data_IF_431997388104
#
_entry.id   IF_431997388104
#
_cell.length_a   1.000
_cell.length_b   1.000
_cell.length_c   1.000
_cell.angle_alpha   90.00
_cell.angle_beta   90.00
_cell.angle_gamma   90.00
#
_symmetry.space_group_name_H-M   'P 1'
#
loop_
_entity.id
_entity.type
_entity.pdbx_description
1 polymer ?
#
# COMPACT_ATOMS: atom_id res chain seq x y z
N UNK A 1 15.61 -64.93 -28.21
CA UNK A 1 15.40 -64.36 -26.90
C UNK A 1 14.78 -63.35 -26.95
N UNK A 2 13.98 -62.72 -27.48
CA UNK A 2 13.10 -61.58 -27.00
C UNK A 2 13.49 -61.28 -25.55
N UNK A 3 13.68 -59.46 -25.25
CA UNK A 3 12.52 -58.82 -24.63
C UNK A 3 12.83 -57.42 -24.88
N UNK A 4 12.15 -56.85 -26.28
CA UNK A 4 11.73 -55.60 -26.72
C UNK A 4 10.50 -54.71 -25.53
N UNK A 5 10.91 -53.63 -24.74
CA UNK A 5 10.45 -52.70 -23.93
C UNK A 5 9.08 -52.25 -25.27
N UNK A 6 8.09 -52.05 -24.96
CA UNK A 6 6.55 -51.87 -25.58
C UNK A 6 5.93 -50.60 -24.58
N UNK A 7 5.97 -49.67 -24.96
CA UNK A 7 5.43 -48.33 -24.96
C UNK A 7 4.24 -48.34 -25.40
N UNK A 8 2.90 -48.48 -24.47
CA UNK A 8 1.72 -48.54 -24.99
C UNK A 8 1.00 -47.09 -24.49
N UNK A 9 0.55 -46.18 -25.74
CA UNK A 9 -0.12 -44.85 -25.52
C UNK A 9 -0.88 -44.63 -24.45
N UNK A 10 -0.96 -44.14 -23.46
CA UNK A 10 -1.69 -43.42 -22.56
C UNK A 10 -2.78 -42.41 -23.07
N UNK A 11 -4.23 -42.80 -23.34
CA UNK A 11 -5.12 -41.60 -23.77
C UNK A 11 -5.95 -41.02 -22.93
N UNK A 12 -6.45 -40.07 -22.44
CA UNK A 12 -7.15 -39.37 -22.09
C UNK A 12 -7.78 -39.03 -20.69
N UNK A 13 -7.80 -38.15 -20.10
CA UNK A 13 -8.63 -37.30 -19.59
C UNK A 13 -8.49 -36.07 -19.56
N UNK A 14 -9.49 -35.43 -20.48
CA UNK A 14 -9.45 -33.67 -20.91
C UNK A 14 -10.30 -33.06 -19.24
N UNK A 15 -9.81 -32.59 -18.59
CA UNK A 15 -10.49 -31.66 -17.09
C UNK A 15 -10.56 -30.33 -18.13
N UNK A 16 -11.73 -30.38 -18.28
CA UNK A 16 -12.45 -29.03 -18.85
C UNK A 16 -11.60 -27.82 -17.32
N UNK A 17 -11.22 -26.41 -17.35
CA UNK A 17 -12.25 -25.02 -17.58
C UNK A 17 -12.47 -24.81 -15.95
N UNK A 18 -11.72 -23.80 -15.16
CA UNK A 18 -12.49 -22.57 -14.79
C UNK A 18 -10.72 -22.05 -14.24
N UNK A 19 -10.22 -21.14 -14.89
CA UNK A 19 -9.70 -19.93 -14.70
C UNK A 19 -8.85 -19.14 -15.60
N UNK A 20 -8.79 -19.47 -16.68
CA UNK A 20 -8.58 -18.43 -17.90
C UNK A 20 -9.09 -17.56 -18.61
N UNK A 21 -10.40 -17.81 -18.19
CA UNK A 21 -11.74 -16.76 -18.65
C UNK A 21 -11.51 -15.30 -18.34
N UNK A 22 -10.49 -15.08 -17.28
CA UNK A 22 -9.74 -13.59 -16.52
C UNK A 22 -8.84 -13.30 -17.18
N UNK A 23 -8.57 -13.61 -18.55
CA UNK A 23 -7.37 -13.28 -19.00
C UNK A 23 -7.81 -12.65 -20.65
N UNK A 24 -8.47 -13.06 -21.64
CA UNK A 24 -8.90 -12.36 -22.94
C UNK A 24 -9.39 -10.87 -23.13
N UNK A 25 -10.94 -10.98 -21.93
CA UNK A 25 -10.87 -9.44 -21.65
C UNK A 25 -10.03 -8.34 -21.37
N UNK A 26 -9.30 -8.67 -20.34
CA UNK A 26 -8.27 -7.90 -20.33
C UNK A 26 -7.58 -7.39 -20.87
N UNK A 27 -7.07 -7.99 -21.74
CA UNK A 27 -5.83 -8.44 -22.90
C UNK A 27 -6.43 -7.37 -23.97
N UNK A 28 -7.97 -7.77 -24.31
CA UNK A 28 -8.72 -6.80 -25.52
C UNK A 28 -8.38 -5.79 -25.46
N UNK A 29 -8.70 -5.05 -24.07
CA UNK A 29 -8.78 -4.02 -23.28
C UNK A 29 -6.95 -3.04 -23.42
N UNK A 30 -6.78 -3.88 -23.02
CA UNK A 30 -4.49 -3.66 -23.40
C UNK A 30 -3.76 -3.18 -24.77
N UNK A 31 -5.30 -3.97 -25.37
CA UNK A 31 -4.76 -3.92 -27.13
C UNK A 31 -5.52 -2.82 -28.06
N UNK A 32 -6.76 -2.53 -27.37
CA UNK A 32 -7.81 -1.52 -27.96
C UNK A 32 -7.84 -0.03 -27.66
N UNK A 33 -6.46 0.28 -26.86
CA UNK A 33 -5.71 1.74 -27.14
C UNK A 33 -6.46 2.85 -25.93
N UNK A 34 -7.46 2.10 -25.30
CA UNK A 34 -7.87 2.36 -24.06
C UNK A 34 -6.98 2.69 -22.91
N UNK A 35 -6.34 3.49 -22.45
CA UNK A 35 -5.09 3.52 -21.77
C UNK A 35 -6.55 4.46 -20.42
N UNK A 36 -7.32 3.50 -19.69
CA UNK A 36 -7.75 4.67 -18.76
C UNK A 36 -7.29 5.34 -17.76
N UNK A 37 -7.38 6.39 -17.97
CA UNK A 37 -6.50 7.57 -16.83
C UNK A 37 -5.19 6.83 -15.74
N UNK A 38 -4.48 6.59 -16.57
CA UNK A 38 -2.48 6.48 -15.84
C UNK A 38 -2.91 7.64 -14.64
N UNK A 39 -2.97 7.35 -13.58
CA UNK A 39 -3.49 8.19 -12.30
C UNK A 39 -1.86 8.80 -12.57
N UNK A 40 -1.46 9.67 -12.60
CA UNK A 40 -0.39 10.47 -12.11
C UNK A 40 -0.30 10.46 -10.56
N UNK A 41 0.60 9.89 -10.55
CA UNK A 41 1.14 9.23 -8.68
C UNK A 41 2.50 10.50 -8.53
N UNK A 42 1.71 11.74 -8.57
CA UNK A 42 2.60 13.11 -7.94
C UNK A 42 2.64 13.36 -6.24
N UNK A 43 3.56 12.70 -6.01
CA UNK A 43 4.65 12.99 -4.41
C UNK A 43 4.81 14.40 -4.71
N UNK A 44 4.83 15.18 -4.04
CA UNK A 44 4.62 16.62 -3.29
C UNK A 44 5.44 16.43 -2.58
N UNK A 45 6.55 15.92 -2.35
CA UNK A 45 7.85 16.62 -1.36
C UNK A 45 8.09 18.11 -0.42
N UNK A 46 7.57 18.31 1.13
CA UNK A 46 8.04 19.53 1.41
C UNK A 46 8.79 19.20 2.51
N UNK A 47 10.22 19.15 2.18
CA UNK A 47 11.45 19.22 2.91
C UNK A 47 10.67 20.09 4.12
N UNK A 48 10.88 21.41 4.04
CA UNK A 48 10.40 21.99 5.40
C UNK A 48 9.57 21.34 6.96
N UNK A 49 8.42 20.63 6.66
CA UNK A 49 7.71 20.03 7.23
C UNK A 49 8.40 18.96 8.03
N UNK A 50 9.27 18.39 7.19
CA UNK A 50 10.10 17.14 7.49
C UNK A 50 11.48 17.18 8.60
N UNK A 51 11.68 18.55 8.31
CA UNK A 51 12.90 19.45 9.04
C UNK A 51 12.30 19.77 10.51
N UNK A 52 10.65 20.62 10.39
CA UNK A 52 10.01 20.54 11.52
C UNK A 52 9.70 19.63 12.42
N UNK A 53 9.75 18.52 12.09
CA UNK A 53 8.59 17.34 12.71
C UNK A 53 9.50 17.71 14.27
N UNK A 54 11.13 17.04 14.79
CA UNK A 54 11.36 17.25 15.67
C UNK A 54 11.21 18.66 16.66
N UNK A 55 10.81 19.69 15.90
CA UNK A 55 10.61 20.62 16.70
C UNK A 55 8.74 20.73 17.17
N UNK A 56 8.43 20.36 15.79
CA UNK A 56 6.41 20.02 16.76
C UNK A 56 6.36 19.43 17.47
N UNK A 57 6.87 18.05 17.05
CA UNK A 57 6.51 16.61 17.19
C UNK A 57 7.30 16.31 19.00
N UNK A 58 8.13 17.44 18.85
CA UNK A 58 9.01 17.49 20.83
C UNK A 58 9.65 16.06 20.73
N UNK A 59 9.22 15.41 21.78
CA UNK A 59 9.80 13.50 21.67
C UNK A 59 8.95 12.45 21.60
N UNK A 60 8.38 13.09 20.43
CA UNK A 60 7.90 11.83 19.91
C UNK A 60 8.81 11.43 18.55
N UNK A 61 9.01 9.39 18.82
CA UNK A 61 10.03 8.89 18.21
C UNK A 61 9.48 8.00 17.09
N UNK A 62 9.40 8.51 16.49
CA UNK A 62 8.73 7.06 15.12
C UNK A 62 9.51 6.01 14.99
N UNK A 63 9.27 5.22 15.07
CA UNK A 63 9.89 3.36 14.90
C UNK A 63 9.00 3.12 14.26
N UNK A 64 9.74 3.21 13.03
CA UNK A 64 8.94 2.54 11.58
C UNK A 64 9.50 1.06 11.24
N UNK A 65 8.41 0.01 11.24
CA UNK A 65 8.34 -1.20 11.48
C UNK A 65 7.86 -1.48 9.64
N UNK A 66 7.98 -2.58 9.01
CA UNK A 66 7.26 -2.68 7.55
C UNK A 66 7.17 -4.63 7.49
N UNK A 67 6.61 -4.92 6.55
CA UNK A 67 6.35 -5.88 5.81
C UNK A 67 5.61 -5.66 4.20
N UNK A 68 5.75 -6.54 3.32
CA UNK A 68 4.81 -6.77 2.20
C UNK A 68 3.65 -6.65 2.50
N UNK A 69 2.99 -5.97 1.69
CA UNK A 69 1.32 -6.08 2.05
C UNK A 69 0.47 -7.35 1.38
N UNK A 70 0.73 -8.36 2.19
CA UNK A 70 0.27 -9.69 2.01
C UNK A 70 -0.98 -10.00 3.07
N UNK A 71 -1.63 -10.91 2.92
CA UNK A 71 -2.54 -11.19 3.44
C UNK A 71 -1.70 -12.09 4.89
N UNK A 72 -0.60 -12.99 4.39
CA UNK A 72 0.16 -13.77 5.03
C UNK A 72 0.89 -12.91 6.05
N UNK A 73 1.10 -11.36 6.01
CA UNK A 73 1.87 -10.46 7.11
C UNK A 73 0.86 -10.37 8.16
N UNK A 74 -0.36 -10.54 7.80
CA UNK A 74 -1.51 -9.94 9.08
C UNK A 74 -1.04 -10.04 9.89
N UNK A 75 -0.79 -11.17 10.69
CA UNK A 75 -0.14 -11.72 11.48
C UNK A 75 0.78 -10.81 12.85
N UNK A 76 1.90 -10.42 11.73
CA UNK A 76 3.03 -9.02 11.97
C UNK A 76 2.31 -7.77 12.68
N UNK A 77 0.96 -7.44 12.63
CA UNK A 77 0.48 -6.33 12.60
C UNK A 77 -0.04 -6.24 13.72
N UNK A 78 0.64 -5.17 14.70
CA UNK A 78 -0.12 -4.93 16.19
C UNK A 78 -1.19 -4.15 16.57
N UNK A 79 -1.65 -4.98 17.20
CA UNK A 79 -2.93 -4.60 17.90
C UNK A 79 -3.03 -3.11 18.99
N UNK A 80 -2.32 -2.10 17.89
CA UNK A 80 -2.33 -1.29 18.76
C UNK A 80 -2.44 0.32 17.87
N UNK A 81 -2.84 1.21 18.23
CA UNK A 81 -2.66 2.47 17.31
C UNK A 81 -1.59 2.94 16.89
N UNK A 82 -1.78 3.94 16.09
CA UNK A 82 -0.52 4.08 15.42
C UNK A 82 -1.08 4.83 13.72
N UNK A 83 0.71 5.33 12.92
CA UNK A 83 0.32 5.72 11.94
C UNK A 83 1.10 5.05 10.96
N UNK A 84 0.34 5.08 9.67
CA UNK A 84 0.67 3.90 8.85
C UNK A 84 1.14 4.15 7.32
N UNK A 85 1.83 3.55 6.48
CA UNK A 85 2.33 4.09 5.29
C UNK A 85 2.12 3.42 4.24
N UNK A 86 1.67 3.00 2.64
CA UNK A 86 1.78 2.39 1.99
C UNK A 86 2.60 2.98 1.02
N UNK A 87 3.86 2.34 1.27
CA UNK A 87 5.00 2.57 -0.20
C UNK A 87 5.24 1.68 -1.38
N UNK A 88 5.77 1.57 -2.42
CA UNK A 88 6.85 1.46 -2.98
C UNK A 88 8.18 0.59 -3.14
N UNK A 89 8.66 -0.60 -3.02
CA UNK A 89 9.95 -0.62 -3.02
C UNK A 89 10.12 -0.82 -4.98
N UNK A 90 10.92 0.21 -4.97
CA UNK A 90 11.46 0.16 -6.62
C UNK A 90 12.13 -0.49 -7.24
N UNK A 91 12.59 -1.54 -6.35
CA UNK A 91 13.52 -2.91 -7.02
C UNK A 91 14.22 -2.31 -7.90
N UNK A 92 15.02 -3.39 -9.11
CA UNK A 92 16.17 -3.31 -9.99
C UNK A 92 15.80 -2.23 -10.91
N UNK A 93 16.61 -1.47 -11.31
CA UNK A 93 18.16 -1.47 -10.66
C UNK A 93 18.21 -0.34 -9.74
N UNK A 94 17.33 -0.23 -9.09
CA UNK A 94 17.44 0.74 -7.41
C UNK A 94 18.03 -0.61 -6.16
N UNK A 95 18.39 0.10 -5.40
CA UNK A 95 18.62 -0.20 -4.05
C UNK A 95 16.91 -0.70 -3.43
N UNK A 96 16.83 -1.93 -2.70
CA UNK A 96 16.14 -2.05 -1.96
C UNK A 96 15.82 -1.44 -0.90
N UNK A 97 16.49 -0.50 -0.09
CA UNK A 97 16.41 0.21 0.55
C UNK A 97 15.38 1.29 -0.04
N UNK A 98 15.46 1.68 -0.98
CA UNK A 98 14.47 3.08 -1.51
C UNK A 98 12.98 2.37 -1.72
N UNK A 99 12.24 3.56 -0.78
CA UNK A 99 10.97 3.63 -1.25
C UNK A 99 10.16 4.49 -1.66
N UNK A 100 9.34 4.62 -1.88
CA UNK A 100 8.23 5.52 -2.53
C UNK A 100 7.00 5.86 -1.53
N UNK A 101 6.63 6.55 -0.62
CA UNK A 101 5.33 6.08 -0.44
C UNK A 101 4.49 7.33 -1.13
N UNK A 102 3.15 6.00 -1.23
CA UNK A 102 1.88 6.25 -1.98
C UNK A 102 0.79 6.66 -1.24
N UNK A 103 0.65 6.45 0.39
CA UNK A 103 -0.63 6.83 0.74
C UNK A 103 -0.16 6.66 2.30
N UNK A 104 -0.36 7.58 3.02
CA UNK A 104 -0.01 7.63 4.81
C UNK A 104 -1.82 7.66 5.23
N UNK A 105 -1.89 6.68 6.36
CA UNK A 105 -2.71 7.07 7.34
C UNK A 105 -2.82 6.73 8.44
N UNK A 106 -3.62 6.24 9.42
CA UNK A 106 -4.29 6.53 11.19
C UNK A 106 -4.84 5.22 11.56
N UNK A 107 -4.54 4.79 12.25
CA UNK A 107 -5.15 3.54 13.28
C UNK A 107 -5.13 4.44 14.57
N UNK A 108 -6.37 5.17 14.48
CA UNK A 108 -7.52 5.77 15.54
C UNK A 108 -8.71 5.77 14.78
N UNK A 109 -9.84 5.79 15.57
CA UNK A 109 -10.07 5.20 17.30
C UNK A 109 -9.77 3.08 16.68
N UNK A 110 -9.47 2.71 15.55
CA UNK A 110 -8.98 1.42 15.36
C UNK A 110 -7.49 0.87 15.53
N UNK A 111 -7.05 -0.09 15.19
CA UNK A 111 -5.56 -0.74 15.72
C UNK A 111 -4.82 -0.80 13.89
N UNK A 112 -4.08 -0.83 14.08
CA UNK A 112 -2.93 -1.18 12.72
C UNK A 112 -3.42 -2.11 12.72
N UNK A 113 -3.52 -3.13 12.88
CA UNK A 113 -3.74 -5.08 12.26
C UNK A 113 -5.32 -4.34 11.89
N UNK A 114 -6.43 -4.01 12.25
CA UNK A 114 -7.77 -3.74 11.74
C UNK A 114 -7.26 -3.21 10.54
N UNK A 115 -6.55 -2.10 10.35
CA UNK A 115 -6.38 -1.26 8.98
C UNK A 115 -6.04 -2.01 8.31
N UNK A 116 -5.01 -2.75 8.09
CA UNK A 116 -4.17 -3.70 7.46
C UNK A 116 -5.41 -4.54 6.74
N UNK A 117 -6.29 -5.34 7.57
CA UNK A 117 -6.87 -6.48 7.43
C UNK A 117 -8.20 -5.15 6.35
N UNK A 118 -8.40 -4.32 6.39
CA UNK A 118 -9.13 -3.72 6.15
C UNK A 118 -9.16 -3.33 4.11
N UNK A 119 -7.59 -3.03 4.01
CA UNK A 119 -6.74 -2.86 2.91
C UNK A 119 -7.35 -4.24 2.44
N UNK A 120 -6.86 -5.19 2.94
CA UNK A 120 -6.85 -6.61 2.38
C UNK A 120 -8.55 -6.95 1.99
N UNK A 121 -9.65 -6.41 2.00
CA UNK A 121 -10.85 -6.43 1.49
C UNK A 121 -11.05 -5.16 0.62
N UNK A 122 -10.87 -3.99 0.39
CA UNK A 122 -10.94 -2.72 0.02
C UNK A 122 -10.19 -2.91 -1.24
N UNK A 123 -9.15 -3.61 -1.68
CA UNK A 123 -8.91 -3.62 -3.14
C UNK A 123 -9.47 -4.62 -4.04
N UNK A 124 -10.76 -4.98 -3.27
CA UNK A 124 -11.76 -5.64 -4.23
C UNK A 124 -13.18 -4.77 -4.51
N UNK A 125 -13.20 -3.77 -3.85
CA UNK A 125 -13.83 -2.63 -3.84
C UNK A 125 -13.98 -1.80 -5.20
N UNK A 126 -14.04 -1.53 -6.13
CA UNK A 126 -13.78 -0.28 -7.30
C UNK A 126 -14.63 0.45 -6.92
N UNK A 127 -15.54 0.68 -6.14
CA UNK A 127 -16.42 1.83 -6.24
C UNK A 127 -16.37 2.58 -5.02
N UNK A 128 -14.99 2.14 -4.21
CA UNK A 128 -14.91 3.13 -3.18
C UNK A 128 -13.20 4.18 -3.52
N UNK A 129 -12.41 4.40 -2.66
CA UNK A 129 -11.48 5.57 -3.01
C UNK A 129 -10.53 4.49 -4.10
N UNK A 130 -10.91 5.39 -5.43
CA UNK A 130 -9.96 4.78 -7.08
C UNK A 130 -8.57 4.75 -6.81
N UNK A 131 -8.17 5.33 -6.18
CA UNK A 131 -6.76 5.88 -6.15
C UNK A 131 -6.12 5.07 -5.08
N UNK A 132 -6.89 4.83 -3.93
CA UNK A 132 -5.91 3.04 -3.00
C UNK A 132 -6.37 2.61 -4.10
N UNK A 133 -7.81 1.82 -4.66
CA UNK A 133 -7.86 0.73 -4.84
C UNK A 133 -6.54 0.63 -5.98
N UNK A 134 -6.60 1.46 -6.72
CA UNK A 134 -5.50 1.47 -7.97
C UNK A 134 -3.96 1.15 -7.75
N UNK A 135 -3.88 1.41 -6.45
CA UNK A 135 -2.85 1.54 -5.63
C UNK A 135 -2.26 -0.02 -5.31
N UNK A 136 -2.83 -0.26 -4.60
CA UNK A 136 -3.42 -2.04 -4.00
C UNK A 136 -3.39 -2.56 -4.81
N UNK A 137 -4.02 -2.85 -5.53
CA UNK A 137 -3.87 -3.53 -7.03
C UNK A 137 -2.83 -3.40 -7.97
N UNK A 138 -2.45 -2.34 -8.47
CA UNK A 138 -0.94 -1.97 -9.54
C UNK A 138 0.52 -2.85 -8.89
N UNK A 139 0.41 -2.11 -7.58
CA UNK A 139 1.87 -2.10 -6.81
C UNK A 139 1.80 -3.81 -6.14
N UNK A 140 0.91 -4.22 -6.06
CA UNK A 140 0.42 -5.46 -5.13
C UNK A 140 1.79 -6.49 -5.10
N UNK A 141 2.53 -6.53 -6.26
CA UNK A 141 4.22 -7.35 -5.48
C UNK A 141 5.14 -6.40 -5.49
N UNK A 142 5.05 -5.39 -5.01
CA UNK A 142 5.76 -4.30 -4.54
C UNK A 142 5.97 -3.46 -3.15
N UNK A 143 4.31 -3.65 -3.26
CA UNK A 143 3.65 -2.76 -2.04
C UNK A 143 4.28 -2.99 -0.87
N UNK A 144 4.55 -2.38 0.08
CA UNK A 144 5.09 -2.55 1.71
C UNK A 144 3.75 -1.54 2.61
N UNK A 145 3.35 -2.38 3.44
CA UNK A 145 2.57 -1.44 4.53
C UNK A 145 3.88 -1.43 6.01
N UNK A 146 4.21 0.05 5.88
CA UNK A 146 4.84 0.61 7.13
C UNK A 146 3.94 1.15 8.48
N UNK A 147 4.22 0.75 9.31
CA UNK A 147 3.68 1.87 10.84
C UNK A 147 4.81 2.18 11.38
N UNK A 148 4.16 2.96 12.51
CA UNK A 148 4.89 3.02 13.55
C UNK A 148 3.69 3.24 14.58
N UNK A 149 3.94 2.53 16.14
CA UNK A 149 2.64 2.74 17.25
C UNK A 149 3.09 3.56 17.60
N UNK A 150 2.13 4.22 18.45
CA UNK A 150 1.76 5.44 19.01
C UNK A 150 0.79 5.50 20.08
N UNK A 151 1.20 6.18 21.12
CA UNK A 151 0.09 6.03 22.28
C UNK A 151 -1.07 7.26 21.36
N UNK A 152 -2.61 7.08 21.44
CA UNK A 152 -3.94 7.36 20.49
C UNK A 152 -3.70 9.04 20.85
N UNK A 153 -3.01 9.46 21.40
CA UNK A 153 -3.12 11.09 22.02
C UNK A 153 -2.82 11.24 20.70
N UNK A 154 -1.74 11.17 20.21
CA UNK A 154 -0.39 11.55 19.07
C UNK A 154 -0.60 11.01 17.84
N UNK A 155 -2.03 10.39 18.02
CA UNK A 155 -1.81 10.03 16.58
C UNK A 155 -2.36 10.72 15.34
N UNK A 156 -3.29 11.62 15.76
CA UNK A 156 -3.93 12.82 14.65
C UNK A 156 -2.80 13.60 13.91
N UNK A 157 -2.25 14.18 15.20
CA UNK A 157 -1.47 15.45 14.94
C UNK A 157 0.12 14.79 13.92
N UNK A 158 0.40 13.50 14.66
CA UNK A 158 1.31 13.12 14.29
C UNK A 158 1.01 12.51 12.55
N UNK A 159 0.00 12.31 12.16
CA UNK A 159 -0.39 11.59 11.00
C UNK A 159 -1.13 13.48 10.04
N UNK A 160 -1.28 14.07 10.40
CA UNK A 160 -1.46 15.58 9.60
C UNK A 160 -0.32 15.74 9.55
N UNK A 161 0.77 15.92 10.07
CA UNK A 161 1.91 16.32 9.94
C UNK A 161 2.50 15.48 9.05
N UNK A 162 2.83 13.94 8.84
CA UNK A 162 3.34 13.26 7.95
C UNK A 162 2.63 13.55 6.40
N UNK A 163 1.50 13.71 6.49
CA UNK A 163 0.84 13.89 5.18
C UNK A 163 1.42 15.39 4.81
N UNK A 164 1.19 15.95 5.05
CA UNK A 164 2.42 17.80 4.69
C UNK A 164 3.89 17.54 4.90
N UNK A 165 4.84 16.56 5.53
CA UNK A 165 5.79 15.97 4.55
C UNK A 165 5.81 15.72 3.25
N UNK A 166 4.85 14.64 2.96
CA UNK A 166 4.96 14.56 1.40
C UNK A 166 3.73 14.23 0.63
N UNK A 167 2.87 14.89 0.85
CA UNK A 167 1.39 14.80 0.26
C UNK A 167 1.69 13.12 -0.57
N UNK A 168 1.26 12.37 0.12
CA UNK A 168 1.29 11.34 -0.59
C UNK A 168 -0.01 11.14 -1.81
N UNK A 169 0.23 10.76 -3.21
CA UNK A 169 -0.36 10.19 -4.20
C UNK A 169 -1.81 9.96 -4.54
N UNK A 170 -1.78 9.21 -3.35
CA UNK A 170 -2.88 7.74 -3.38
C UNK A 170 -4.26 8.58 -1.91
N UNK A 171 -3.41 9.93 -0.99
CA UNK A 171 -4.34 10.82 -0.31
C UNK A 171 -4.81 11.99 -1.29
N UNK A 172 -6.45 12.04 -0.84
CA UNK A 172 -7.21 12.86 -1.26
C UNK A 172 -7.25 14.30 -0.56
N UNK A 173 -7.31 13.84 1.02
CA UNK A 173 -6.94 14.55 1.95
C UNK A 173 -5.99 15.18 2.71
N UNK A 174 -5.76 16.67 3.00
CA UNK A 174 -4.81 17.10 3.02
C UNK A 174 -4.85 17.89 4.74
N UNK A 175 -4.17 18.09 5.87
CA UNK A 175 -4.78 18.84 6.64
C UNK A 175 -4.63 20.32 5.80
N UNK A 176 -5.10 21.39 6.30
CA UNK A 176 -4.51 23.10 6.27
C UNK A 176 -3.42 23.60 7.02
N UNK A 177 -2.73 24.05 6.35
CA UNK A 177 -1.21 24.99 7.35
C UNK A 177 -1.55 25.20 8.90
N UNK A 178 -2.69 26.34 8.88
CA UNK A 178 -3.42 27.04 9.43
C UNK A 178 -3.82 26.16 10.94
N UNK A 179 -4.18 24.75 10.75
CA UNK A 179 -4.88 24.05 11.71
C UNK A 179 -4.11 23.28 12.40
N UNK A 180 -2.45 23.14 11.47
CA UNK A 180 -1.22 22.26 12.06
C UNK A 180 -0.45 23.65 13.17
N UNK A 181 -0.55 24.27 12.96
CA UNK A 181 0.23 25.77 13.44
C UNK A 181 -0.26 26.05 14.70
N UNK A 182 -2.02 26.44 14.60
CA UNK A 182 -2.28 26.48 15.50
C UNK A 182 -2.47 25.71 17.08
N UNK A 183 -2.27 24.26 16.83
CA UNK A 183 -1.93 23.06 17.95
C UNK A 183 -0.51 22.77 17.97
N UNK A 184 0.72 23.51 17.47
CA UNK A 184 2.10 23.29 17.71
C UNK A 184 2.38 24.18 19.03
N UNK A 185 1.85 25.16 18.94
CA UNK A 185 2.19 26.80 19.96
C UNK A 185 1.40 26.76 21.05
N UNK A 186 -0.06 26.17 21.12
CA UNK A 186 -1.05 26.00 22.23
C UNK A 186 -0.67 24.92 23.18
#
# INVERSE_FOLDING_TARGET
>A
MSQGVILSPIKHKASKMANDLYDFATQKDAISGYFEKEYELNLQWLPQYVEDFPKVMGKIMLKWEKCKFVSASQQMIPEKHGVYCFSIQLGDPFPDTIHIPLYIGKAAPGYLSERFQSYLREKNNIKGRSKLVFMLNKYRNQLFFWWSELPRIYVDTVEEHLLMCCKPPCNEKFPSREKLWGKAFD
#
